data_IF_880833810614
#
_entry.id   IF_880833810614
#
_cell.length_a   1.000
_cell.length_b   1.000
_cell.length_c   1.000
_cell.angle_alpha   90.00
_cell.angle_beta   90.00
_cell.angle_gamma   90.00
#
_symmetry.space_group_name_H-M   'P 1'
#
loop_
_entity.id
_entity.type
_entity.pdbx_description
1 polymer ?
#
# COMPACT_ATOMS: atom_id res chain seq x y z
N UNK A 1 10.34 -2.87 -8.95
CA UNK A 1 11.42 -2.64 -7.70
C UNK A 1 11.40 -1.18 -8.08
N UNK A 2 10.49 -0.64 -7.34
CA UNK A 2 10.90 0.81 -6.31
C UNK A 2 11.15 0.94 -4.99
N UNK A 3 11.74 0.88 -4.71
CA UNK A 3 12.18 0.83 -3.33
C UNK A 3 13.29 2.41 -2.97
N UNK A 4 12.38 2.93 -2.63
CA UNK A 4 13.35 4.84 -2.55
C UNK A 4 13.82 4.23 -1.37
N UNK A 5 15.65 4.61 -1.70
CA UNK A 5 16.56 4.24 -0.86
C UNK A 5 16.47 4.98 0.45
N UNK A 6 17.26 4.86 1.77
CA UNK A 6 17.51 5.92 3.01
C UNK A 6 18.21 7.10 2.15
N UNK A 7 18.56 6.34 1.18
CA UNK A 7 19.76 8.11 0.51
C UNK A 7 18.79 8.65 -0.10
N UNK A 8 17.81 8.61 -0.44
CA UNK A 8 16.93 9.81 -1.21
C UNK A 8 15.96 10.61 0.00
N UNK A 9 16.03 10.05 1.40
CA UNK A 9 15.56 10.73 2.49
C UNK A 9 16.80 11.21 2.85
N UNK A 10 17.62 10.91 3.12
CA UNK A 10 19.22 11.51 3.99
C UNK A 10 19.48 12.68 2.71
N UNK A 11 19.68 12.54 1.37
CA UNK A 11 20.29 13.23 0.34
C UNK A 11 19.38 14.75 0.53
N UNK A 12 18.20 14.44 0.88
CA UNK A 12 17.30 15.46 0.53
C UNK A 12 17.14 16.41 2.03
N UNK A 13 17.81 15.77 3.26
CA UNK A 13 17.62 16.71 4.96
C UNK A 13 19.46 17.44 4.35
N UNK A 14 20.08 16.82 4.03
CA UNK A 14 21.43 17.58 3.59
C UNK A 14 21.04 18.48 2.92
N UNK A 15 20.31 18.70 1.74
CA UNK A 15 20.42 19.83 0.74
C UNK A 15 20.04 20.69 1.48
N UNK A 16 19.25 21.01 2.52
CA UNK A 16 18.24 21.74 2.99
C UNK A 16 18.82 22.70 3.97
N UNK A 17 20.30 22.38 4.91
CA UNK A 17 21.04 22.94 5.68
C UNK A 17 22.05 23.68 4.85
N UNK A 18 21.91 23.87 4.13
CA UNK A 18 23.24 24.69 3.09
C UNK A 18 22.71 26.28 3.00
N UNK A 19 21.20 26.93 2.94
CA UNK A 19 20.80 28.21 2.61
C UNK A 19 19.94 28.71 3.18
N UNK A 20 20.15 29.51 4.46
CA UNK A 20 19.61 30.21 5.05
C UNK A 20 20.06 31.56 4.33
N UNK A 21 19.70 32.23 3.65
CA UNK A 21 20.17 33.77 3.06
C UNK A 21 18.62 34.42 2.47
N UNK A 22 18.63 35.57 3.63
CA UNK A 22 16.94 35.96 3.29
C UNK A 22 16.74 36.48 2.07
N UNK A 23 15.74 36.66 1.56
CA UNK A 23 15.01 37.53 0.37
C UNK A 23 13.40 37.03 0.26
N UNK A 24 12.39 38.01 1.04
CA UNK A 24 11.33 37.71 0.72
C UNK A 24 11.01 38.23 -0.91
N UNK A 25 10.02 37.68 -1.50
CA UNK A 25 9.13 38.38 -2.66
C UNK A 25 8.06 37.25 -3.37
N UNK A 26 6.85 37.77 -2.68
CA UNK A 26 5.55 37.59 -3.20
C UNK A 26 5.30 36.97 -4.70
N UNK A 27 4.26 36.18 -5.19
CA UNK A 27 3.93 35.35 -6.53
C UNK A 27 2.82 36.41 -7.72
N UNK A 28 3.32 36.45 -8.68
CA UNK A 28 3.06 37.04 -9.75
C UNK A 28 3.21 36.94 -11.26
N UNK A 29 3.24 36.64 -12.19
CA UNK A 29 3.54 36.68 -13.04
C UNK A 29 3.57 35.69 -14.24
N UNK A 30 2.52 35.26 -15.31
CA UNK A 30 2.17 34.41 -16.17
C UNK A 30 3.15 34.54 -17.74
N UNK A 31 3.55 33.77 -18.62
CA UNK A 31 3.46 33.60 -20.15
C UNK A 31 4.41 31.83 -20.10
N UNK A 32 3.74 31.22 -21.11
CA UNK A 32 3.41 30.55 -21.96
C UNK A 32 5.04 30.35 -22.96
N UNK A 33 4.98 29.33 -23.88
CA UNK A 33 5.89 28.38 -24.65
C UNK A 33 6.92 29.42 -25.41
N UNK A 34 8.28 28.75 -25.64
CA UNK A 34 8.25 28.23 -27.00
C UNK A 34 9.33 27.14 -27.02
N UNK A 35 9.14 26.12 -27.83
CA UNK A 35 10.32 24.88 -28.26
C UNK A 35 10.64 25.64 -29.93
N UNK A 36 11.85 25.87 -30.59
CA UNK A 36 11.64 24.51 -31.41
C UNK A 36 13.37 23.69 -31.18
N UNK A 37 13.44 22.48 -31.97
CA UNK A 37 13.93 21.73 -33.20
C UNK A 37 15.12 21.31 -32.92
N UNK A 38 15.52 19.86 -33.24
CA UNK A 38 16.10 18.89 -33.63
C UNK A 38 17.42 19.66 -34.47
N UNK A 39 18.53 18.21 -34.14
CA UNK A 39 19.46 18.00 -35.27
C UNK A 39 19.38 16.84 -35.04
N UNK A 40 19.78 16.03 -36.02
CA UNK A 40 20.14 14.94 -36.03
C UNK A 40 21.47 14.44 -36.39
N UNK A 41 22.35 13.19 -35.84
CA UNK A 41 23.24 12.47 -36.78
C UNK A 41 24.66 13.04 -37.33
N UNK A 42 25.62 12.93 -36.84
CA UNK A 42 26.38 11.98 -38.13
C UNK A 42 27.62 10.96 -37.35
N UNK A 43 27.79 9.55 -38.10
CA UNK A 43 28.87 9.04 -37.86
C UNK A 43 30.29 8.89 -37.57
N UNK A 44 30.86 8.05 -37.18
CA UNK A 44 32.18 7.50 -37.64
C UNK A 44 33.47 6.91 -36.83
N UNK A 45 33.92 5.43 -37.11
CA UNK A 45 34.51 4.60 -37.41
C UNK A 45 35.66 4.68 -36.64
N UNK A 46 36.53 3.50 -35.65
CA UNK A 46 36.54 2.19 -37.08
C UNK A 46 37.58 1.30 -35.86
N UNK A 47 37.57 -0.07 -36.37
CA UNK A 47 38.15 -1.47 -36.32
C UNK A 47 39.07 -1.52 -35.17
N UNK A 48 39.26 -2.81 -33.96
CA UNK A 48 40.59 -4.00 -34.73
C UNK A 48 41.93 -3.80 -33.91
N UNK A 49 42.52 -4.86 -33.66
CA UNK A 49 42.84 -5.50 -33.94
C UNK A 49 42.84 -6.69 -32.28
N UNK A 50 42.67 -8.06 -32.58
CA UNK A 50 43.37 -9.33 -32.04
C UNK A 50 44.60 -9.47 -30.96
N UNK A 51 44.26 -10.20 -30.27
CA UNK A 51 45.51 -11.75 -30.38
C UNK A 51 45.09 -13.01 -29.00
N UNK A 52 44.63 -13.56 -29.83
CA UNK A 52 44.58 -15.40 -29.30
C UNK A 52 45.45 -15.95 -28.21
N UNK A 53 45.05 -17.34 -27.95
CA UNK A 53 45.80 -18.13 -27.14
C UNK A 53 45.32 -18.95 -26.15
N UNK A 54 44.13 -19.73 -26.40
CA UNK A 54 44.56 -21.59 -25.61
C UNK A 54 45.34 -21.78 -24.23
N UNK A 55 44.99 -22.21 -23.69
CA UNK A 55 44.54 -23.83 -23.59
C UNK A 55 43.55 -24.59 -22.21
N UNK A 56 43.34 -25.45 -22.34
CA UNK A 56 42.40 -26.68 -21.13
C UNK A 56 43.37 -26.99 -20.09
N UNK A 57 42.35 -27.46 -19.02
CA UNK A 57 42.39 -28.86 -18.14
C UNK A 57 41.91 -29.14 -17.51
N UNK A 58 40.89 -30.44 -17.17
CA UNK A 58 39.53 -30.43 -16.59
C UNK A 58 40.44 -30.76 -15.18
N UNK A 59 39.04 -30.83 -14.59
CA UNK A 59 39.28 -31.80 -13.44
C UNK A 59 37.66 -31.95 -12.32
N UNK A 60 37.11 -32.70 -12.92
CA UNK A 60 35.77 -33.85 -11.90
C UNK A 60 36.26 -34.22 -9.81
N UNK A 61 35.56 -33.08 -9.27
CA UNK A 61 35.33 -34.53 -8.27
C UNK A 61 33.62 -34.17 -7.37
N UNK A 62 33.19 -35.11 -7.31
CA UNK A 62 32.41 -35.49 -6.19
C UNK A 62 31.87 -34.91 -5.91
N UNK A 63 30.51 -34.37 -5.36
CA UNK A 63 29.31 -34.41 -3.76
C UNK A 63 30.36 -35.11 -2.65
N UNK A 64 29.95 -34.26 -1.23
CA UNK A 64 28.75 -35.11 -0.76
C UNK A 64 27.35 -33.77 0.02
N UNK A 65 26.52 -34.36 0.26
CA UNK A 65 25.33 -33.53 0.93
C UNK A 65 26.04 -33.01 2.09
N UNK A 66 25.44 -32.06 2.82
CA UNK A 66 25.61 -31.54 3.97
C UNK A 66 24.24 -30.95 4.29
N UNK A 67 23.81 -32.01 5.53
CA UNK A 67 22.93 -31.14 6.33
C UNK A 67 23.32 -30.11 7.02
N UNK A 68 22.08 -28.98 6.96
CA UNK A 68 21.92 -27.47 7.06
C UNK A 68 20.97 -27.38 7.95
N UNK A 69 21.03 -27.60 9.46
CA UNK A 69 20.37 -27.28 10.68
C UNK A 69 19.66 -25.53 10.08
N UNK A 70 18.51 -25.28 9.66
CA UNK A 70 18.13 -24.01 9.68
C UNK A 70 18.02 -23.36 11.23
N UNK A 71 19.01 -22.73 11.70
CA UNK A 71 19.05 -22.33 13.29
C UNK A 71 18.46 -21.32 12.89
N UNK A 72 16.48 -21.67 13.65
CA UNK A 72 15.75 -20.52 14.09
C UNK A 72 16.55 -19.48 14.97
N UNK A 73 17.10 -17.90 14.02
CA UNK A 73 17.91 -17.39 14.23
C UNK A 73 16.64 -16.54 15.32
N UNK A 74 16.28 -16.73 17.02
CA UNK A 74 15.73 -15.91 18.01
C UNK A 74 16.60 -14.51 17.69
N UNK A 75 16.13 -13.76 16.34
CA UNK A 75 16.85 -12.34 16.61
C UNK A 75 15.95 -11.45 18.20
N UNK A 76 16.91 -11.96 19.09
CA UNK A 76 16.46 -10.50 20.42
C UNK A 76 15.49 -9.26 19.68
N UNK A 77 15.06 -9.02 20.13
CA UNK A 77 14.45 -7.44 19.79
C UNK A 77 15.61 -6.70 20.62
N UNK A 78 16.40 -6.04 19.80
CA UNK A 78 17.10 -4.99 20.14
C UNK A 78 16.15 -3.93 20.06
N UNK A 79 16.29 -3.21 21.29
CA UNK A 79 15.09 -2.09 21.37
C UNK A 79 15.27 -0.88 20.31
N UNK A 80 14.18 -1.09 19.76
CA UNK A 80 14.16 0.00 18.38
C UNK A 80 14.15 1.85 18.83
N UNK A 81 15.89 1.79 18.49
CA UNK A 81 15.72 3.44 19.23
C UNK A 81 15.51 4.51 17.98
N UNK A 82 14.72 5.24 17.49
CA UNK A 82 14.08 5.98 16.69
C UNK A 82 15.49 7.27 16.10
N UNK A 83 16.14 6.99 15.41
CA UNK A 83 17.22 8.31 15.28
C UNK A 83 16.70 9.54 14.97
N UNK A 84 15.64 10.02 15.05
CA UNK A 84 14.93 11.27 15.70
C UNK A 84 13.47 10.85 14.94
N UNK A 85 13.09 11.74 15.42
CA UNK A 85 10.55 11.92 14.91
C UNK A 85 11.06 12.66 13.88
N UNK A 86 10.15 12.15 12.55
CA UNK A 86 9.87 13.16 11.65
C UNK A 86 8.82 14.48 11.53
N UNK A 87 7.94 14.26 12.42
CA UNK A 87 7.52 15.74 12.91
C UNK A 87 7.87 15.92 14.30
N UNK A 88 7.73 17.21 14.77
CA UNK A 88 8.30 17.72 16.13
C UNK A 88 6.77 17.62 17.04
N UNK A 89 7.01 17.54 18.17
CA UNK A 89 5.52 17.31 18.68
C UNK A 89 4.69 18.66 18.72
N UNK A 90 5.28 19.54 18.64
CA UNK A 90 4.21 20.62 17.72
C UNK A 90 3.22 20.29 16.90
N UNK A 91 3.11 19.48 16.27
CA UNK A 91 2.59 19.32 15.07
C UNK A 91 1.12 18.05 15.50
N UNK A 92 2.01 17.20 16.40
CA UNK A 92 0.97 15.81 17.04
C UNK A 92 -0.64 16.07 17.18
N UNK A 93 -1.08 17.68 17.05
CA UNK A 93 -2.09 17.90 17.53
C UNK A 93 -3.29 18.51 16.29
N UNK A 94 -2.13 18.90 15.68
CA UNK A 94 -2.59 19.50 13.97
C UNK A 94 -3.54 18.49 13.20
N UNK A 95 -4.56 19.15 12.80
CA UNK A 95 -5.25 18.27 12.08
C UNK A 95 -5.27 18.13 10.71
N UNK A 96 -5.38 17.62 9.75
CA UNK A 96 -6.15 17.44 8.40
C UNK A 96 -7.36 16.56 8.12
N UNK A 97 -7.88 16.57 6.86
CA UNK A 97 -8.52 15.84 6.36
C UNK A 97 -8.14 14.84 5.83
N UNK A 98 -8.36 13.88 6.04
CA UNK A 98 -7.43 11.85 5.22
C UNK A 98 -8.77 11.29 4.99
N UNK A 99 -8.42 11.12 3.61
CA UNK A 99 -9.36 10.17 2.86
C UNK A 99 -8.64 8.86 2.15
N UNK A 100 -8.97 7.87 2.61
CA UNK A 100 -8.84 6.72 2.25
C UNK A 100 -9.56 6.48 0.78
N UNK A 101 -9.11 5.84 -0.18
CA UNK A 101 -9.55 5.42 -1.53
C UNK A 101 -9.43 4.09 -2.10
N UNK A 102 -9.59 3.12 -0.42
CA UNK A 102 -10.15 2.10 -0.42
C UNK A 102 -11.65 1.77 -0.21
N UNK A 103 -11.87 1.84 -1.13
CA UNK A 103 -13.66 1.48 -1.66
C UNK A 103 -13.79 -0.01 -0.95
N UNK A 104 -14.16 -0.22 -0.19
CA UNK A 104 -14.25 -1.78 0.27
C UNK A 104 -16.06 -1.98 -0.13
N UNK A 105 -16.45 -1.02 1.01
CA UNK A 105 -18.25 -1.03 0.62
C UNK A 105 -19.19 -0.58 -0.64
N UNK A 106 -18.01 0.36 -1.69
CA UNK A 106 -18.86 0.12 -2.78
C UNK A 106 -18.57 -0.19 -3.57
N UNK A 107 -16.69 -1.26 -3.73
CA UNK A 107 -16.56 -1.83 -4.68
C UNK A 107 -17.32 -3.46 -4.41
N UNK A 108 -17.57 -3.64 -3.10
CA UNK A 108 -18.46 -5.12 -2.73
C UNK A 108 -19.85 -4.32 -2.73
N UNK A 109 -20.33 -3.43 -3.26
CA UNK A 109 -22.08 -3.19 -3.31
C UNK A 109 -21.68 -3.34 -4.84
N UNK A 110 -20.98 -3.16 -5.61
CA UNK A 110 -20.76 -2.97 -7.15
C UNK A 110 -21.04 -4.51 -7.93
N UNK A 111 -19.83 -5.33 -6.98
CA UNK A 111 -19.38 -6.36 -6.94
C UNK A 111 -20.56 -7.32 -7.03
N UNK A 112 -21.29 -7.26 -5.73
CA UNK A 112 -22.43 -8.35 -4.95
C UNK A 112 -23.77 -8.04 -5.55
N UNK A 113 -24.56 -6.82 -5.83
CA UNK A 113 -25.87 -5.67 -5.90
C UNK A 113 -25.93 -5.02 -7.32
N UNK A 114 -24.94 -4.04 -7.42
CA UNK A 114 -25.08 -3.65 -8.85
C UNK A 114 -25.07 -4.52 -10.46
N UNK A 115 -24.22 -5.81 -10.21
CA UNK A 115 -24.64 -5.94 -11.71
C UNK A 115 -25.55 -6.57 -12.25
N UNK A 116 -26.12 -6.40 -12.83
CA UNK A 116 -27.04 -7.43 -14.24
C UNK A 116 -26.76 -7.75 -15.71
N UNK A 117 -26.73 -9.65 -15.55
CA UNK A 117 -26.78 -10.31 -14.59
C UNK A 117 -26.13 -10.23 -13.41
N UNK A 118 -26.29 -10.60 -11.81
CA UNK A 118 -25.72 -10.55 -10.83
C UNK A 118 -24.89 -11.70 -11.18
N UNK A 119 -23.71 -11.75 -10.21
CA UNK A 119 -22.39 -12.79 -10.30
C UNK A 119 -23.25 -14.13 -10.13
N UNK A 120 -22.92 -15.12 -11.08
CA UNK A 120 -23.32 -16.55 -11.47
C UNK A 120 -22.27 -17.39 -9.76
N UNK A 121 -22.94 -18.76 -9.47
CA UNK A 121 -22.64 -19.33 -7.85
C UNK A 121 -21.20 -19.40 -8.46
N UNK A 122 -20.58 -19.82 -9.73
CA UNK A 122 -19.00 -20.10 -9.46
C UNK A 122 -18.47 -18.36 -9.25
N UNK A 123 -18.56 -17.71 -10.28
CA UNK A 123 -17.96 -16.01 -9.77
C UNK A 123 -18.26 -15.56 -8.60
N UNK A 124 -19.22 -15.58 -8.02
CA UNK A 124 -19.18 -15.69 -6.20
C UNK A 124 -18.62 -16.60 -5.15
N UNK A 125 -18.62 -17.58 -5.77
CA UNK A 125 -17.63 -19.05 -4.48
C UNK A 125 -16.35 -18.52 -5.08
N UNK A 126 -16.12 -17.98 -6.39
CA UNK A 126 -15.03 -17.84 -6.15
C UNK A 126 -14.06 -16.66 -5.59
N UNK A 127 -14.86 -15.57 -4.70
CA UNK A 127 -14.12 -14.79 -3.65
C UNK A 127 -14.75 -15.36 -2.60
N UNK A 128 -15.67 -15.98 -2.30
CA UNK A 128 -16.41 -16.12 -0.92
C UNK A 128 -14.93 -17.66 -0.77
N UNK A 129 -14.63 -18.37 -1.65
CA UNK A 129 -14.53 -19.72 -1.06
C UNK A 129 -12.44 -19.32 -1.14
N UNK A 130 -12.03 -17.86 -1.58
CA UNK A 130 -10.44 -17.46 -1.88
C UNK A 130 -9.92 -17.74 -0.73
N UNK A 131 -9.27 -18.25 -0.86
CA UNK A 131 -8.15 -18.23 0.81
C UNK A 131 -8.08 -17.01 1.33
N UNK A 132 -7.46 -15.88 0.60
CA UNK A 132 -7.19 -14.44 1.14
C UNK A 132 -8.43 -13.33 1.05
N UNK A 133 -9.51 -13.39 0.49
CA UNK A 133 -10.28 -12.36 -0.36
C UNK A 133 -11.35 -12.70 0.53
N UNK A 134 -11.70 -14.12 0.78
CA UNK A 134 -12.80 -14.17 1.70
C UNK A 134 -13.18 -13.24 2.74
N UNK A 135 -12.14 -13.12 3.48
CA UNK A 135 -12.22 -12.17 4.33
C UNK A 135 -12.45 -10.67 4.47
N UNK A 136 -11.75 -10.08 3.38
CA UNK A 136 -12.43 -8.96 2.67
C UNK A 136 -14.26 -8.76 2.29
N UNK A 137 -15.02 -10.12 2.39
CA UNK A 137 -16.33 -10.01 2.19
C UNK A 137 -16.93 -10.01 3.03
N UNK A 138 -16.25 -11.13 4.04
CA UNK A 138 -16.66 -11.63 5.87
C UNK A 138 -16.86 -10.21 6.43
N UNK A 139 -15.63 -9.40 6.92
CA UNK A 139 -15.60 -8.37 7.73
C UNK A 139 -16.74 -7.75 7.51
N UNK A 140 -17.09 -7.00 8.87
CA UNK A 140 -18.45 -6.10 8.60
C UNK A 140 -18.13 -4.74 8.08
N UNK A 141 -19.04 -4.27 7.41
CA UNK A 141 -18.58 -3.35 6.28
C UNK A 141 -19.05 -2.21 7.52
N UNK A 142 -18.48 -0.89 7.96
CA UNK A 142 -18.62 -0.11 8.11
C UNK A 142 -18.59 1.30 6.60
N UNK A 143 -19.41 1.61 6.43
CA UNK A 143 -19.69 2.68 5.13
C UNK A 143 -18.68 4.17 5.38
N UNK A 144 -17.93 4.17 6.87
CA UNK A 144 -17.05 5.44 6.52
C UNK A 144 -15.52 4.60 7.65
N UNK A 145 -14.63 4.96 6.74
CA UNK A 145 -13.61 4.66 8.32
C UNK A 145 -13.11 5.57 8.70
N UNK A 146 -12.56 5.02 9.73
CA UNK A 146 -12.00 5.89 11.10
C UNK A 146 -10.43 6.17 11.26
N UNK A 147 -10.55 6.85 10.30
CA UNK A 147 -8.92 7.29 9.71
C UNK A 147 -7.90 8.05 10.55
N UNK A 148 -8.68 8.54 11.64
CA UNK A 148 -8.48 9.62 12.73
C UNK A 148 -6.76 8.60 13.84
N UNK A 149 -7.23 7.47 13.69
CA UNK A 149 -6.19 6.62 14.70
C UNK A 149 -4.56 6.89 13.54
N UNK A 150 -4.67 6.09 12.83
CA UNK A 150 -3.87 6.08 11.41
C UNK A 150 -3.45 7.49 11.44
N UNK A 151 -4.62 8.76 11.25
CA UNK A 151 -3.35 10.11 11.37
C UNK A 151 -2.32 10.57 12.64
N UNK A 152 -2.89 10.08 13.67
CA UNK A 152 -2.18 10.19 15.21
C UNK A 152 -0.69 9.16 14.79
N UNK A 153 -1.03 8.10 14.18
CA UNK A 153 0.37 7.11 13.91
C UNK A 153 1.35 7.97 13.14
N UNK A 154 0.84 8.69 12.07
CA UNK A 154 1.55 9.09 10.69
C UNK A 154 2.28 10.31 11.69
N UNK A 155 2.02 11.64 12.51
CA UNK A 155 2.35 12.40 13.14
C UNK A 155 3.39 12.07 14.20
N UNK A 156 3.53 10.63 14.55
CA UNK A 156 4.34 10.04 14.95
C UNK A 156 5.71 9.15 14.77
N UNK A 157 5.27 9.04 13.56
CA UNK A 157 7.08 8.55 12.48
C UNK A 157 7.69 8.85 13.05
N UNK A 158 8.57 7.90 13.68
CA UNK A 158 9.98 7.18 14.00
C UNK A 158 10.67 6.83 12.24
N UNK A 159 11.84 8.07 12.55
CA UNK A 159 13.09 7.59 11.43
C UNK A 159 13.69 6.70 11.79
N UNK A 160 14.46 5.81 11.11
CA UNK A 160 14.89 4.38 11.58
C UNK A 160 15.87 4.16 9.95
N UNK A 161 16.78 2.86 10.17
CA UNK A 161 17.42 2.27 8.73
C UNK A 161 16.41 1.35 8.54
N UNK A 162 15.33 0.90 8.95
CA UNK A 162 14.73 -0.15 8.59
C UNK A 162 13.62 0.22 7.94
N UNK A 163 13.95 -0.36 6.45
CA UNK A 163 13.23 0.07 5.16
C UNK A 163 11.93 -0.63 5.02
N UNK A 164 12.11 -2.14 5.64
CA UNK A 164 10.53 -2.83 5.53
C UNK A 164 10.15 -2.77 7.00
N UNK A 165 9.99 -2.03 7.68
CA UNK A 165 8.87 -1.76 8.76
C UNK A 165 8.53 0.02 8.45
N UNK A 166 7.35 0.59 8.94
CA UNK A 166 6.97 1.73 9.61
C UNK A 166 7.64 1.93 11.32
N UNK A 167 7.85 2.59 11.77
CA UNK A 167 7.90 2.46 13.30
C UNK A 167 7.11 4.28 13.51
N UNK A 168 6.67 4.02 14.94
CA UNK A 168 5.81 5.16 15.27
C UNK A 168 5.91 5.52 17.16
N UNK A 169 5.80 6.55 17.83
CA UNK A 169 7.00 6.33 18.98
C UNK A 169 5.62 7.23 19.75
N UNK A 170 4.70 6.64 20.36
CA UNK A 170 3.32 6.95 20.93
C UNK A 170 3.62 6.86 22.35
N UNK A 171 3.59 8.09 23.04
CA UNK A 171 3.85 8.78 24.38
C UNK A 171 5.67 7.62 24.90
N UNK A 172 6.33 8.14 23.99
CA UNK A 172 7.31 7.13 24.50
C UNK A 172 7.50 5.67 24.24
N UNK A 173 6.57 5.12 23.84
CA UNK A 173 6.62 3.70 23.76
C UNK A 173 6.34 3.61 22.02
N UNK A 174 7.29 2.87 21.49
CA UNK A 174 7.35 2.43 20.15
C UNK A 174 6.10 1.46 19.67
N UNK A 175 5.71 1.48 18.62
CA UNK A 175 4.85 0.86 17.67
C UNK A 175 4.93 0.27 16.56
N UNK A 176 5.62 -0.90 16.28
CA UNK A 176 5.53 -1.59 14.88
C UNK A 176 4.70 -1.30 13.97
N UNK A 177 5.18 -1.34 12.43
CA UNK A 177 3.89 -1.51 11.35
C UNK A 177 4.62 -2.37 10.53
N UNK A 178 5.10 -4.01 10.76
CA UNK A 178 6.14 -4.65 9.71
C UNK A 178 5.04 -5.93 8.93
N UNK A 179 5.28 -6.66 8.07
CA UNK A 179 4.52 -7.61 7.29
C UNK A 179 3.90 -8.10 8.00
N UNK A 180 4.42 -8.79 9.35
CA UNK A 180 4.06 -9.50 10.46
C UNK A 180 2.38 -9.35 10.74
N UNK A 181 2.57 -7.65 11.31
CA UNK A 181 1.12 -7.12 11.89
C UNK A 181 -0.01 -6.81 10.93
N UNK A 182 0.87 -6.31 9.05
CA UNK A 182 -0.09 -6.48 8.58
C UNK A 182 -1.02 -7.72 8.29
N UNK A 183 0.06 -8.90 7.80
CA UNK A 183 -0.73 -10.17 8.02
C UNK A 183 -1.77 -10.85 9.13
N UNK A 184 -1.40 -10.59 10.33
CA UNK A 184 -2.28 -10.32 11.20
C UNK A 184 -3.83 -9.80 11.35
N UNK A 185 -3.56 -8.68 10.82
CA UNK A 185 -4.75 -8.08 11.02
C UNK A 185 -5.44 -8.44 9.96
N UNK A 186 -4.83 -8.44 8.60
CA UNK A 186 -5.26 -8.59 6.99
C UNK A 186 -6.00 -10.00 6.68
N UNK A 187 -5.25 -11.29 7.42
CA UNK A 187 -5.34 -12.64 6.74
C UNK A 187 -4.85 -12.50 5.32
N UNK A 188 -4.56 -11.84 4.51
CA UNK A 188 -4.15 -11.81 3.26
C UNK A 188 -2.51 -12.47 3.36
N UNK A 189 -2.33 -13.46 2.27
CA UNK A 189 -0.69 -13.51 1.99
C UNK A 189 0.25 -12.70 1.58
N UNK A 190 0.87 -12.94 3.10
CA UNK A 190 2.49 -11.92 3.11
C UNK A 190 3.60 -12.48 2.99
N UNK A 191 3.78 -13.96 2.40
CA UNK A 191 4.77 -14.71 2.39
C UNK A 191 5.79 -13.70 0.59
N UNK A 192 7.09 -13.92 0.71
CA UNK A 192 7.69 -13.29 -0.15
C UNK A 192 7.29 -14.38 -1.55
N UNK A 193 7.55 -12.95 -2.68
CA UNK A 193 7.06 -12.91 -3.98
C UNK A 193 7.57 -13.69 -4.55
N UNK A 194 6.76 -14.94 -5.57
CA UNK A 194 7.21 -15.53 -6.56
C UNK A 194 8.85 -15.10 -7.25
N UNK A 195 9.24 -15.86 -7.53
CA UNK A 195 10.86 -15.40 -7.97
C UNK A 195 10.83 -14.64 -9.35
N UNK A 196 9.52 -15.46 -10.54
CA UNK A 196 9.30 -14.32 -11.68
C UNK A 196 8.79 -13.77 -11.16
N UNK A 197 8.51 -12.66 -10.26
CA UNK A 197 7.80 -11.31 -9.69
C UNK A 197 9.43 -10.61 -9.44
N UNK A 198 9.91 -11.36 -8.44
CA UNK A 198 11.07 -10.56 -8.04
C UNK A 198 12.37 -10.07 -8.94
N UNK A 199 12.78 -11.69 -10.00
CA UNK A 199 13.80 -11.13 -10.66
C UNK A 199 13.52 -9.54 -12.13
N UNK A 200 12.50 -10.19 -12.56
CA UNK A 200 12.21 -9.24 -13.45
C UNK A 200 11.21 -7.68 -13.52
N UNK A 201 10.89 -8.04 -12.17
CA UNK A 201 10.07 -6.51 -11.49
C UNK A 201 8.29 -5.59 -12.37
N UNK A 202 8.31 -7.36 -13.80
CA UNK A 202 6.93 -6.53 -14.47
C UNK A 202 6.67 -7.49 -15.53
N UNK A 203 7.23 -9.15 -15.62
CA UNK A 203 6.91 -9.92 -17.14
C UNK A 203 5.92 -10.73 -16.56
N UNK A 204 5.50 -11.21 -15.16
CA UNK A 204 4.63 -12.30 -14.80
C UNK A 204 2.97 -11.84 -15.45
N UNK A 205 2.25 -12.88 -16.06
CA UNK A 205 1.66 -12.70 -16.46
C UNK A 205 1.30 -12.16 -17.79
N UNK A 206 0.19 -12.06 -18.66
CA UNK A 206 -0.05 -11.98 -20.58
C UNK A 206 -1.20 -10.47 -20.01
N UNK A 207 -0.87 -9.47 -20.94
CA UNK A 207 -2.26 -8.95 -21.72
C UNK A 207 -3.21 -9.16 -22.47
N UNK A 208 -3.42 -10.73 -22.86
CA UNK A 208 -4.47 -11.25 -23.47
C UNK A 208 -5.56 -10.81 -23.27
N UNK A 209 -5.92 -11.36 -22.20
CA UNK A 209 -7.46 -10.94 -21.59
C UNK A 209 -7.79 -9.28 -21.60
N UNK A 210 -6.79 -8.38 -21.21
CA UNK A 210 -6.77 -6.93 -21.28
C UNK A 210 -7.06 -6.56 -22.87
N UNK A 211 -6.30 -6.76 -23.62
CA UNK A 211 -6.24 -6.62 -25.25
C UNK A 211 -7.24 -6.92 -26.23
N UNK A 212 -8.25 -8.03 -25.18
CA UNK A 212 -9.75 -8.25 -25.99
C UNK A 212 -10.61 -7.76 -25.49
N UNK A 213 -10.83 -6.64 -24.75
CA UNK A 213 -11.95 -6.03 -23.91
C UNK A 213 -11.17 -4.47 -23.78
N UNK A 214 -9.94 -3.86 -23.67
CA UNK A 214 -9.56 -2.74 -23.74
C UNK A 214 -8.74 -2.66 -25.25
N UNK A 215 -8.51 -1.08 -25.71
CA UNK A 215 -7.93 -1.20 -26.95
C UNK A 215 -6.37 -0.80 -26.42
N UNK A 216 -5.42 -1.75 -27.16
CA UNK A 216 -4.00 -2.18 -26.91
C UNK A 216 -3.47 -0.84 -26.71
N UNK A 217 -2.85 -0.46 -25.73
CA UNK A 217 -1.95 0.70 -25.75
C UNK A 217 -2.70 1.91 -24.95
N UNK A 218 -4.22 1.81 -24.79
CA UNK A 218 -5.18 2.80 -24.12
C UNK A 218 -4.72 2.59 -22.57
N UNK A 219 -4.89 3.79 -22.05
CA UNK A 219 -4.56 4.21 -20.71
C UNK A 219 -5.67 3.76 -20.00
N UNK A 220 -5.76 2.42 -19.31
CA UNK A 220 -6.66 2.05 -18.74
C UNK A 220 -6.92 2.15 -17.10
N UNK A 221 -8.05 2.95 -16.66
CA UNK A 221 -8.43 3.23 -15.62
C UNK A 221 -9.29 2.53 -14.47
N UNK A 222 -9.41 2.89 -13.65
CA UNK A 222 -10.49 1.80 -12.57
C UNK A 222 -12.04 2.68 -13.50
N UNK A 223 -12.18 3.55 -13.88
CA UNK A 223 -13.80 3.95 -13.98
C UNK A 223 -14.19 2.68 -15.37
N UNK A 224 -13.19 2.26 -16.41
CA UNK A 224 -13.06 2.15 -17.71
C UNK A 224 -13.30 0.75 -17.22
N UNK A 225 -12.37 0.14 -16.01
CA UNK A 225 -13.06 -1.72 -15.62
C UNK A 225 -14.00 -1.47 -15.17
N UNK A 226 -14.38 -0.78 -14.13
CA UNK A 226 -15.76 -0.22 -13.24
C UNK A 226 -17.18 -0.77 -14.39
N UNK A 227 -16.44 0.26 -15.36
CA UNK A 227 -18.08 0.76 -16.66
C UNK A 227 -17.88 -0.95 -17.13
N UNK A 228 -16.65 -1.48 -17.87
CA UNK A 228 -16.74 -2.75 -18.59
C UNK A 228 -16.97 -4.10 -17.46
N UNK A 229 -16.80 -4.01 -16.70
CA UNK A 229 -17.85 -5.07 -15.48
C UNK A 229 -19.19 -5.17 -15.43
N UNK A 230 -19.84 -3.79 -15.46
CA UNK A 230 -21.51 -3.15 -15.58
C UNK A 230 -21.88 -3.65 -16.71
N UNK A 231 -21.18 -3.51 -18.04
CA UNK A 231 -21.72 -3.62 -19.24
C UNK A 231 -21.78 -5.14 -19.66
N UNK A 232 -20.66 -6.15 -18.67
CA UNK A 232 -20.68 -7.65 -19.29
C UNK A 232 -21.92 -8.31 -18.71
N UNK A 233 -22.46 -8.72 -19.83
CA UNK A 233 -23.28 -10.34 -19.26
C UNK A 233 -22.70 -11.29 -18.73
N UNK A 234 -23.57 -12.19 -18.46
CA UNK A 234 -22.55 -13.35 -17.74
C UNK A 234 -22.24 -14.79 -18.56
N UNK A 235 -20.73 -13.84 -19.05
CA UNK A 235 -19.80 -14.15 -19.90
C UNK A 235 -18.32 -15.02 -19.15
N UNK A 236 -17.97 -16.35 -20.02
CA UNK A 236 -16.97 -16.71 -19.79
C UNK A 236 -15.11 -15.82 -18.83
N UNK A 237 -15.51 -14.60 -19.48
CA UNK A 237 -14.69 -13.95 -19.03
C UNK A 237 -14.58 -12.79 -17.87
N UNK A 238 -16.00 -13.14 -17.50
CA UNK A 238 -16.87 -12.10 -16.90
C UNK A 238 -16.24 -12.17 -15.40
N UNK A 239 -15.55 -12.85 -15.07
CA UNK A 239 -15.04 -13.24 -13.39
C UNK A 239 -13.56 -12.69 -13.30
N UNK A 240 -12.35 -12.51 -14.53
CA UNK A 240 -11.35 -12.24 -14.79
C UNK A 240 -11.49 -10.20 -14.79
N UNK A 241 -12.61 -9.33 -15.29
CA UNK A 241 -12.91 -8.38 -15.48
C UNK A 241 -13.31 -8.15 -13.65
N UNK A 242 -13.86 -9.19 -13.10
CA UNK A 242 -14.31 -9.36 -11.62
C UNK A 242 -13.42 -8.96 -10.39
N UNK A 243 -12.22 -9.60 -11.11
CA UNK A 243 -10.74 -9.65 -10.35
C UNK A 243 -9.88 -8.59 -10.45
N UNK A 244 -10.51 -8.13 -11.76
CA UNK A 244 -9.80 -6.53 -12.26
C UNK A 244 -10.06 -5.99 -11.28
N UNK A 245 -11.44 -5.65 -11.47
CA UNK A 245 -12.38 -4.65 -10.07
C UNK A 245 -11.56 -4.77 -9.19
N UNK A 246 -12.14 -5.68 -8.10
CA UNK A 246 -11.82 -6.30 -6.85
C UNK A 246 -10.21 -5.75 -6.49
N UNK A 247 -9.26 -6.19 -7.53
CA UNK A 247 -7.89 -5.75 -7.23
C UNK A 247 -7.24 -4.36 -7.42
N UNK A 248 -7.88 -3.92 -8.27
CA UNK A 248 -7.86 -2.54 -8.40
C UNK A 248 -8.28 -1.60 -7.44
N UNK A 249 -10.03 -1.52 -7.33
CA UNK A 249 -10.44 -1.19 -6.06
C UNK A 249 -10.65 -1.44 -4.61
N UNK A 250 -9.84 -2.61 -3.96
CA UNK A 250 -9.46 -2.43 -2.99
C UNK A 250 -7.56 -3.36 -2.44
N UNK A 251 -7.12 -3.99 -3.10
CA UNK A 251 -5.93 -4.16 -3.02
C UNK A 251 -4.76 -3.42 -3.15
N UNK A 252 -4.81 -2.41 -4.26
CA UNK A 252 -3.91 -0.99 -4.91
C UNK A 252 -4.70 -0.12 -4.49
N UNK A 253 -5.83 -0.10 -4.64
CA UNK A 253 -6.97 0.70 -4.37
C UNK A 253 -6.84 2.38 -5.36
N UNK A 254 -7.58 3.52 -5.52
CA UNK A 254 -7.57 4.64 -5.92
C UNK A 254 -6.04 5.37 -5.60
N UNK A 255 -5.41 5.90 -6.39
CA UNK A 255 -4.28 6.81 -6.30
C UNK A 255 -5.39 8.07 -6.74
N UNK A 256 -5.73 8.32 -8.17
CA UNK A 256 -6.64 9.67 -8.49
C UNK A 256 -7.95 9.07 -8.83
N UNK A 257 -9.03 10.11 -9.16
CA UNK A 257 -10.12 9.82 -9.98
C UNK A 257 -10.26 11.03 -10.96
N UNK A 258 -10.67 10.85 -12.16
CA UNK A 258 -11.08 11.48 -13.04
C UNK A 258 -9.91 11.50 -14.40
N UNK A 259 -9.96 12.34 -15.37
CA UNK A 259 -9.35 12.72 -16.88
C UNK A 259 -7.95 12.26 -16.51
N UNK A 260 -7.59 12.70 -15.02
CA UNK A 260 -5.46 12.38 -14.79
C UNK A 260 -5.70 11.52 -13.72
N UNK A 261 -6.35 10.51 -13.78
CA UNK A 261 -6.20 9.44 -13.16
C UNK A 261 -5.06 8.27 -13.77
N UNK A 262 -4.03 7.57 -12.90
CA UNK A 262 -3.19 7.12 -13.49
C UNK A 262 -3.76 5.73 -14.03
N UNK A 263 -3.18 5.36 -15.20
CA UNK A 263 -3.90 3.81 -15.35
C UNK A 263 -3.66 2.31 -14.19
N UNK A 264 -4.45 1.80 -14.55
CA UNK A 264 -3.93 0.13 -13.59
C UNK A 264 -2.92 -0.40 -13.63
N UNK A 265 -2.48 -0.27 -12.27
CA UNK A 265 -1.15 -0.95 -12.22
C UNK A 265 -1.00 -2.02 -13.32
N UNK A 266 -0.10 -1.96 -14.18
CA UNK A 266 0.49 -2.77 -15.10
C UNK A 266 0.07 -4.55 -14.59
N UNK A 267 1.13 -4.97 -13.53
CA UNK A 267 0.62 -6.09 -13.16
C UNK A 267 -0.50 -6.58 -12.94
N UNK A 268 -1.42 -5.99 -12.22
CA UNK A 268 -2.81 -6.16 -11.84
C UNK A 268 -3.29 -6.62 -13.49
N UNK A 269 -3.36 -5.68 -14.29
CA UNK A 269 -4.00 -5.85 -15.92
C UNK A 269 -3.50 -7.31 -16.13
N UNK A 270 -2.16 -7.47 -15.92
CA UNK A 270 -1.30 -8.94 -16.91
C UNK A 270 -1.86 -10.00 -15.60
N UNK A 271 -2.08 -10.61 -14.48
CA UNK A 271 -2.12 -10.92 -13.45
C UNK A 271 -3.66 -11.79 -13.91
N UNK A 272 -4.33 -10.78 -13.95
CA UNK A 272 -5.89 -11.22 -13.97
C UNK A 272 -6.16 -12.15 -15.37
N UNK A 273 -4.98 -11.93 -16.50
CA UNK A 273 -4.73 -13.78 -17.21
C UNK A 273 -5.29 -14.60 -16.95
N UNK A 274 -4.16 -14.83 -15.60
CA UNK A 274 -4.48 -16.23 -15.25
C UNK A 274 -5.39 -16.35 -13.29
N UNK A 275 -6.01 -16.79 -13.54
CA UNK A 275 -6.88 -16.82 -12.01
C UNK A 275 -6.11 -17.56 -11.09
N UNK A 276 -5.20 -18.48 -11.33
CA UNK A 276 -4.56 -19.31 -10.25
C UNK A 276 -3.40 -18.47 -9.73
N UNK A 277 -2.51 -17.65 -10.77
CA UNK A 277 -1.84 -16.71 -10.23
C UNK A 277 -2.81 -15.80 -9.41
N UNK A 278 -3.99 -15.40 -9.68
CA UNK A 278 -5.12 -14.31 -8.84
C UNK A 278 -5.14 -14.79 -7.47
N UNK A 279 -4.97 -16.17 -7.45
CA UNK A 279 -5.73 -17.30 -6.47
C UNK A 279 -4.35 -17.28 -5.39
N UNK A 280 -3.27 -17.24 -5.66
CA UNK A 280 -2.06 -17.70 -4.94
C UNK A 280 -1.35 -16.72 -5.10
N UNK A 281 -1.14 -15.49 -5.59
CA UNK A 281 -0.08 -14.71 -5.39
C UNK A 281 -0.25 -13.88 -3.80
N UNK A 282 0.62 -12.98 -3.60
CA UNK A 282 1.03 -12.57 -2.31
C UNK A 282 0.29 -11.71 -2.36
N UNK A 283 -1.28 -11.27 -2.39
CA UNK A 283 -1.40 -9.77 -2.38
C UNK A 283 -1.55 -9.21 -0.88
N UNK A 284 -1.30 -9.97 0.03
CA UNK A 284 -1.06 -8.59 0.93
C UNK A 284 0.21 -8.41 1.72
N UNK A 285 1.39 -8.80 0.39
CA UNK A 285 2.96 -8.49 0.85
C UNK A 285 2.58 -6.96 -0.30
N UNK A 286 1.89 -7.24 -1.65
CA UNK A 286 1.84 -5.97 -2.16
C UNK A 286 1.19 -4.97 -1.50
N UNK A 287 -0.01 -5.19 -0.98
CA UNK A 287 -1.02 -4.06 -0.05
C UNK A 287 0.50 -4.00 0.89
N UNK A 288 1.38 -4.49 1.77
CA UNK A 288 1.69 -4.01 2.64
C UNK A 288 3.15 -2.91 2.08
N UNK A 289 3.55 -3.22 0.69
CA UNK A 289 4.55 -2.78 0.00
C UNK A 289 4.16 -1.32 0.00
N UNK A 290 2.94 -1.13 -1.09
CA UNK A 290 2.18 0.22 -1.38
C UNK A 290 2.04 0.54 -0.09
N UNK A 291 1.78 -0.08 0.98
CA UNK A 291 1.09 0.38 2.15
C UNK A 291 2.30 1.97 2.94
N UNK A 292 3.48 0.76 2.58
CA UNK A 292 4.70 1.83 3.30
C UNK A 292 5.13 2.54 2.18
N UNK A 293 5.35 2.47 0.95
CA UNK A 293 5.15 3.49 0.05
C UNK A 293 4.26 4.69 0.10
N UNK A 294 3.11 4.75 0.71
CA UNK A 294 2.37 5.72 1.14
C UNK A 294 2.59 6.29 2.48
N UNK A 295 3.00 5.65 3.57
CA UNK A 295 3.63 6.18 4.43
C UNK A 295 4.46 7.33 4.60
N UNK A 296 5.85 7.00 3.57
CA UNK A 296 6.98 7.61 2.94
C UNK A 296 6.51 8.85 2.03
N UNK A 297 5.61 8.39 1.14
CA UNK A 297 4.61 9.73 0.13
C UNK A 297 4.16 10.80 1.31
N UNK A 298 3.12 10.57 2.32
CA UNK A 298 3.09 11.28 3.20
C UNK A 298 3.83 11.74 3.86
N UNK A 299 4.82 11.14 4.09
CA UNK A 299 6.01 12.28 5.38
C UNK A 299 7.11 12.91 4.53
N UNK A 300 7.33 12.87 2.99
CA UNK A 300 7.84 13.48 2.36
C UNK A 300 6.84 14.88 1.29
N UNK A 301 5.60 14.37 1.21
CA UNK A 301 4.69 15.84 1.33
C UNK A 301 4.69 16.83 2.58
N UNK A 302 4.51 16.64 3.39
CA UNK A 302 4.60 17.23 4.66
C UNK A 302 5.79 17.90 5.08
N UNK A 303 7.20 17.24 5.11
CA UNK A 303 8.30 17.52 4.90
C UNK A 303 8.59 17.76 6.33
N UNK A 304 8.09 17.23 7.78
CA UNK A 304 7.90 17.73 9.06
C UNK A 304 7.50 18.91 9.52
N UNK A 305 6.27 19.44 8.44
CA UNK A 305 5.67 20.78 8.79
C UNK A 305 4.29 20.71 8.70
N UNK A 306 3.00 20.22 9.44
CA UNK A 306 1.37 20.02 8.38
C UNK A 306 1.06 21.28 8.82
N UNK A 307 0.27 22.54 7.40
CA UNK A 307 -0.52 23.55 7.62
C UNK A 307 -1.61 22.78 7.90
N UNK A 308 -2.33 23.57 8.71
CA UNK A 308 -3.63 23.51 9.00
C UNK A 308 -4.02 25.02 8.29
N UNK A 309 -5.03 24.69 7.35
CA UNK A 309 -5.98 25.38 6.78
C UNK A 309 -7.38 24.92 7.09
N UNK A 310 -7.70 26.25 8.10
CA UNK A 310 -9.10 26.08 8.70
C UNK A 310 -10.07 26.36 7.86
N UNK A 311 -9.60 27.32 6.90
CA UNK A 311 -10.48 27.35 5.92
C UNK A 311 -10.88 26.47 4.88
N UNK A 312 -9.79 26.02 4.12
CA UNK A 312 -10.10 24.85 3.38
C UNK A 312 -8.74 23.63 3.60
N UNK A 313 -9.36 22.68 4.59
CA UNK A 313 -8.95 21.71 5.11
C UNK A 313 -7.77 21.13 4.26
N UNK A 314 -6.92 20.86 3.87
CA UNK A 314 -6.15 19.66 3.17
C UNK A 314 -6.96 18.12 3.08
N UNK A 315 -7.02 18.13 2.08
CA UNK A 315 -7.63 16.42 1.62
C UNK A 315 -6.61 15.82 1.46
N UNK A 316 -5.79 14.98 2.08
CA UNK A 316 -4.67 14.25 1.55
C UNK A 316 -5.29 12.72 1.58
N UNK A 317 -5.25 12.25 0.49
CA UNK A 317 -5.79 10.83 -0.01
C UNK A 317 -4.28 9.80 0.17
N UNK A 318 -5.23 9.07 1.10
CA UNK A 318 -4.20 8.19 1.44
C UNK A 318 -4.92 6.04 0.10
N UNK A 319 -3.88 6.11 -0.84
CA UNK A 319 -4.24 5.00 -1.34
C UNK A 319 -4.04 3.65 -1.10
N UNK A 320 -4.58 2.78 -1.82
CA UNK A 320 -4.07 1.08 -1.34
C UNK A 320 -5.04 0.49 -0.34
N UNK A 321 -4.71 -0.33 0.18
CA UNK A 321 -5.72 -1.54 1.40
C UNK A 321 -5.25 -0.89 2.74
N UNK A 322 -5.43 0.08 3.07
CA UNK A 322 -4.96 0.67 4.68
C UNK A 322 -5.70 0.01 6.03
N UNK A 323 -6.00 -0.82 5.65
CA UNK A 323 -6.90 -0.87 6.80
C UNK A 323 -6.44 -2.16 7.68
N UNK A 324 -5.13 -2.66 7.47
CA UNK A 324 -4.55 -2.97 8.55
C UNK A 324 -3.82 -1.81 9.11
N UNK A 325 -3.22 -0.83 8.95
CA UNK A 325 -2.96 0.53 9.64
C UNK A 325 -3.92 1.06 9.95
N UNK A 326 -5.25 1.52 9.73
CA UNK A 326 -6.23 1.71 10.14
C UNK A 326 -6.37 1.47 11.78
N UNK A 327 -6.34 0.00 11.74
CA UNK A 327 -6.81 -1.06 12.73
C UNK A 327 -5.78 -0.98 13.93
N UNK A 328 -4.27 -0.40 13.29
CA UNK A 328 -3.26 -0.68 14.62
C UNK A 328 -3.22 0.44 15.47
N UNK A 329 -3.35 1.56 15.32
CA UNK A 329 -2.95 2.39 16.29
C UNK A 329 -5.09 2.14 17.47
N UNK A 330 -5.66 1.17 17.15
CA UNK A 330 -6.71 0.17 17.98
C UNK A 330 -6.95 -0.54 18.72
N UNK A 331 -5.61 -1.55 17.94
CA UNK A 331 -4.73 -2.74 18.48
C UNK A 331 -3.92 -2.57 19.59
N UNK A 332 -2.59 -1.62 19.15
CA UNK A 332 -1.71 -1.47 19.76
C UNK A 332 -1.34 -0.46 21.17
N UNK A 333 -3.02 0.24 21.10
CA UNK A 333 -2.86 1.06 22.72
C UNK A 333 -4.07 0.90 22.94
N UNK A 334 -4.09 0.60 24.10
CA UNK A 334 -5.27 0.07 25.20
C UNK A 334 -6.68 0.40 25.45
N UNK A 335 -6.32 1.86 25.74
CA UNK A 335 -7.36 2.87 25.95
C UNK A 335 -8.06 3.19 24.76
N UNK A 336 -7.26 3.16 23.39
CA UNK A 336 -8.15 3.33 22.44
C UNK A 336 -8.77 2.13 21.58
N UNK A 337 -8.24 0.95 21.73
CA UNK A 337 -8.75 -0.36 21.82
C UNK A 337 -10.71 -0.54 22.60
N UNK A 338 -10.13 -0.61 23.71
CA UNK A 338 -11.56 -0.72 25.09
C UNK A 338 -12.45 0.39 24.63
N UNK A 339 -12.25 1.82 24.05
CA UNK A 339 -13.41 2.62 23.71
C UNK A 339 -13.70 2.81 22.57
N UNK A 340 -13.32 2.48 21.39
CA UNK A 340 -13.63 1.97 20.17
C UNK A 340 -13.82 1.36 19.15
N UNK A 341 -13.30 0.03 19.96
CA UNK A 341 -13.64 -1.20 19.48
C UNK A 341 -14.58 -2.31 20.08
N UNK A 342 -14.84 -2.77 19.48
CA UNK A 342 -15.92 -4.35 19.81
C UNK A 342 -16.00 -4.95 19.25
N UNK A 343 -16.27 -6.84 19.95
CA UNK A 343 -15.59 -7.97 19.07
C UNK A 343 -16.93 -7.84 18.37
N UNK A 344 -17.12 -8.65 17.42
CA UNK A 344 -18.06 -9.36 16.59
C UNK A 344 -18.51 -10.43 17.06
N UNK A 345 -20.01 -10.89 17.64
CA UNK A 345 -20.31 -11.76 18.21
C UNK A 345 -20.42 -12.92 16.95
N UNK A 346 -19.95 -14.00 17.88
CA UNK A 346 -20.06 -15.12 16.74
C UNK A 346 -19.01 -15.03 15.26
N UNK A 347 -18.11 -14.17 15.74
CA UNK A 347 -16.68 -14.29 14.92
C UNK A 347 -15.64 -15.64 14.95
N UNK A 348 -15.29 -16.38 13.94
CA UNK A 348 -15.14 -17.60 13.98
C UNK A 348 -13.16 -16.98 14.63
N UNK A 349 -12.78 -17.83 15.54
CA UNK A 349 -11.32 -17.61 16.24
C UNK A 349 -9.79 -17.62 15.41
N UNK A 350 -10.31 -18.54 14.17
CA UNK A 350 -9.33 -18.23 12.79
C UNK A 350 -9.33 -17.45 11.61
N UNK A 351 -10.52 -16.88 11.59
CA UNK A 351 -10.43 -15.34 11.24
C UNK A 351 -9.56 -14.28 11.58
N UNK A 352 -9.19 -13.17 11.01
CA UNK A 352 -7.72 -12.81 10.90
C UNK A 352 -8.74 -11.05 11.75
N UNK A 353 -7.61 -10.33 12.09
CA UNK A 353 -8.24 -9.54 13.64
C UNK A 353 -9.72 -8.49 12.66
N UNK A 354 -9.28 -8.19 11.30
CA UNK A 354 -10.23 -7.56 10.92
C UNK A 354 -11.51 -7.58 10.64
N UNK A 355 -11.39 -9.14 10.88
CA UNK A 355 -13.23 -9.87 11.42
C UNK A 355 -13.34 -9.93 12.56
N UNK A 356 -12.87 -9.82 13.08
CA UNK A 356 -13.42 -10.14 15.10
C UNK A 356 -13.56 -8.89 15.91
N UNK A 357 -13.26 -8.15 15.20
CA UNK A 357 -13.89 -6.51 15.95
C UNK A 357 -14.10 -5.46 14.37
N UNK A 358 -15.52 -4.69 15.37
CA UNK A 358 -15.36 -3.68 14.40
C UNK A 358 -15.29 -2.45 15.18
N UNK A 359 -15.37 -1.26 14.80
CA UNK A 359 -15.60 0.30 15.85
C UNK A 359 -16.96 0.27 16.07
N UNK A 360 -17.22 0.93 17.15
CA UNK A 360 -18.27 1.53 17.96
C UNK A 360 -19.22 2.48 16.46
N UNK A 361 -20.22 2.10 17.32
CA UNK A 361 -21.33 3.32 16.84
C UNK A 361 -21.10 4.30 17.34
N UNK A 362 -20.45 5.54 15.94
CA UNK A 362 -20.83 6.96 16.20
C UNK A 362 -21.81 7.28 15.54
N UNK A 363 -22.46 8.54 16.05
CA UNK A 363 -23.49 9.59 15.41
C UNK A 363 -22.33 10.42 14.15
N UNK A 364 -21.34 10.67 14.28
CA UNK A 364 -20.49 11.03 12.86
C UNK A 364 -20.29 10.37 12.10
N UNK A 365 -19.45 10.67 10.86
CA UNK A 365 -19.08 9.73 10.26
C UNK A 365 -17.51 9.18 10.30
N UNK A 366 -16.72 9.79 11.31
CA UNK A 366 -15.81 9.04 12.13
C UNK A 366 -15.52 9.67 13.55
N UNK A 367 -14.50 9.26 14.17
CA UNK A 367 -13.86 9.36 16.53
C UNK A 367 -13.46 11.11 15.47
N UNK A 368 -13.71 12.16 16.06
CA UNK A 368 -13.05 13.29 16.08
C UNK A 368 -11.57 13.26 16.16
N UNK A 369 -10.36 13.60 16.34
CA UNK A 369 -9.02 13.62 16.22
C UNK A 369 -8.82 13.84 17.53
N UNK A 370 -9.75 15.23 18.68
CA UNK A 370 -9.63 15.58 20.00
C UNK A 370 -10.24 14.35 20.59
N UNK A 371 -10.87 13.62 20.19
CA UNK A 371 -11.26 12.50 21.08
C UNK A 371 -10.65 11.41 20.86
N UNK A 372 -9.90 10.99 19.64
CA UNK A 372 -8.77 10.58 19.76
C UNK A 372 -7.32 10.56 21.36
N UNK A 373 -6.80 11.63 21.00
CA UNK A 373 -5.83 12.20 21.48
C UNK A 373 -6.36 12.82 22.92
N UNK A 374 -7.38 12.64 23.00
CA UNK A 374 -7.99 13.11 24.55
C UNK A 374 -7.75 11.29 25.13
N UNK A 375 -8.23 10.62 24.73
CA UNK A 375 -8.25 9.01 24.86
C UNK A 375 -6.73 8.61 25.43
N UNK A 376 -5.96 8.92 24.07
CA UNK A 376 -4.92 8.65 24.23
C UNK A 376 -3.76 9.38 25.44
N UNK A 377 -4.67 10.49 25.99
CA UNK A 377 -3.61 11.07 27.20
C UNK A 377 -2.57 11.12 26.89
N UNK A 378 -2.05 10.64 28.03
CA UNK A 378 -0.48 10.09 28.41
C UNK A 378 -0.24 8.51 28.93
N UNK A 379 -0.87 8.51 28.10
CA UNK A 379 -1.00 6.75 28.63
C UNK A 379 0.41 5.66 27.85
N UNK A 380 0.80 4.60 28.39
CA UNK A 380 1.94 3.89 28.21
C UNK A 380 1.73 2.87 27.57
N UNK A 381 0.19 2.82 28.18
CA UNK A 381 0.08 1.35 27.93
C UNK A 381 -0.44 0.66 26.30
N UNK A 382 1.02 0.10 25.54
CA UNK A 382 0.75 -0.17 24.38
C UNK A 382 0.88 -1.72 24.26
N UNK A 383 0.35 -2.39 23.65
CA UNK A 383 0.25 -3.93 23.13
C UNK A 383 0.79 -4.18 22.15
N UNK A 384 1.82 -5.28 22.26
CA UNK A 384 2.75 -6.10 21.66
C UNK A 384 1.66 -6.52 20.66
N UNK A 385 1.82 -6.05 19.08
CA UNK A 385 0.30 -6.54 18.11
C UNK A 385 1.14 -8.36 17.34
N UNK A 386 2.45 -7.80 17.57
CA UNK A 386 2.78 -9.25 16.48
C UNK A 386 2.88 -10.71 17.84
#
# INVERSE_FOLDING_TARGET
TFFCSVDDLQKMARFKNRNYGLREESPSEMMEEEDPQTVEEDDNEEEAENSDGSEDSGGNTSHPLGDGSDSESSDEIEAMQPLQMYFPPSEYKKKIKISTRCYIAGALETLLSDLNPPLTKRERSWFETHPQFKHILHMLRDKNHKLQGMWMLLLRTACTEKEKEAWFVVNGVPIRYSIKEHALISGLDCHNYPVEFAGSGSQMGKMDFVDKYFKKGSKIRYQDVKAKLLEMGAARDRLNMAVLFFLSSIIKGLVKTGKEAPSVDPFLLRAVNDLELCRTFPWGRLSFDHTLEQIAHTMNHFGGFVKENVKNPVLWPISGFCIPLELLAFEAIAPLRMKFRVPVPGADEGCPRMCRSKFTSSEMKGFPFEQINAELGTTKVCLIVG
#
